data_IF_253868825749
#
_entry.id   IF_253868825749
#
_cell.length_a   1.000
_cell.length_b   1.000
_cell.length_c   1.000
_cell.angle_alpha   90.00
_cell.angle_beta   90.00
_cell.angle_gamma   90.00
#
_symmetry.space_group_name_H-M   'P 1'
#
loop_
_entity.id
_entity.type
_entity.pdbx_description
1 polymer ?
#
# COMPACT_ATOMS: atom_id res chain seq x y z
N UNK A 1 17.41 5.04 12.52
CA UNK A 1 15.92 4.45 12.78
C UNK A 1 15.62 3.59 13.67
N UNK A 2 14.88 2.73 14.43
CA UNK A 2 14.58 1.66 15.07
C UNK A 2 15.17 0.39 14.61
N UNK A 3 15.20 -0.69 15.40
CA UNK A 3 16.78 -1.22 15.12
C UNK A 3 15.88 -2.47 14.54
N UNK A 4 14.32 -2.74 14.74
CA UNK A 4 13.47 -3.41 14.35
C UNK A 4 12.88 -3.22 12.53
N UNK A 5 13.69 -2.19 12.23
CA UNK A 5 13.56 -1.92 10.94
C UNK A 5 14.49 -2.11 10.16
N UNK A 6 15.50 -3.62 10.53
CA UNK A 6 16.80 -4.08 10.02
C UNK A 6 16.30 -5.48 9.27
N UNK A 7 16.89 -5.75 8.15
CA UNK A 7 16.68 -6.86 7.13
C UNK A 7 17.33 -7.97 8.14
N UNK A 8 18.37 -7.82 8.84
CA UNK A 8 19.16 -8.94 9.98
C UNK A 8 18.12 -9.14 11.00
N UNK A 9 17.09 -8.31 11.87
CA UNK A 9 16.18 -8.26 12.46
C UNK A 9 15.34 -9.93 11.58
N UNK A 10 14.50 -9.29 10.75
CA UNK A 10 13.27 -10.28 10.07
C UNK A 10 13.27 -9.74 8.52
N UNK A 11 13.72 -10.66 7.37
CA UNK A 11 13.38 -10.52 6.34
C UNK A 11 12.73 -11.72 5.45
N UNK A 12 11.77 -11.93 6.46
CA UNK A 12 10.77 -13.18 5.59
C UNK A 12 10.49 -13.56 4.15
N UNK A 13 10.26 -12.56 3.18
CA UNK A 13 10.15 -12.53 2.07
C UNK A 13 11.26 -12.35 1.36
N UNK A 14 12.56 -12.28 2.05
CA UNK A 14 13.88 -12.64 1.32
C UNK A 14 14.31 -11.09 0.58
N UNK A 15 13.90 -9.70 0.78
CA UNK A 15 13.40 -8.29 0.16
C UNK A 15 15.58 -8.18 -0.09
N UNK A 16 16.16 -7.98 1.14
CA UNK A 16 17.72 -7.94 1.15
C UNK A 16 18.65 -7.83 -0.38
N UNK A 17 18.36 -8.44 -0.99
CA UNK A 17 19.05 -9.00 -2.19
C UNK A 17 18.52 -7.63 -3.34
N UNK A 18 16.89 -7.45 -2.88
CA UNK A 18 16.38 -6.24 -3.79
C UNK A 18 16.52 -4.65 -3.52
N UNK A 19 16.72 -4.66 -1.76
CA UNK A 19 17.64 -3.44 -1.14
C UNK A 19 19.37 -3.54 -1.72
N UNK A 20 19.86 -4.38 -1.91
CA UNK A 20 21.32 -4.57 -2.00
C UNK A 20 21.61 -4.20 -3.57
N UNK A 21 20.50 -4.82 -4.75
CA UNK A 21 20.73 -4.07 -6.19
C UNK A 21 20.10 -2.50 -6.47
N UNK A 22 19.32 -2.07 -5.25
CA UNK A 22 18.86 -1.05 -4.82
C UNK A 22 20.03 0.13 -4.33
N UNK A 23 20.26 -0.25 -3.53
CA UNK A 23 21.64 0.74 -3.24
C UNK A 23 22.32 0.92 -4.18
N UNK A 24 23.49 -0.43 -4.49
CA UNK A 24 24.09 -0.64 -5.89
C UNK A 24 23.72 0.90 -7.05
N UNK A 25 22.62 0.72 -6.97
CA UNK A 25 21.48 1.63 -8.45
C UNK A 25 21.88 3.29 -7.64
N UNK A 26 21.18 3.53 -6.46
CA UNK A 26 22.07 4.64 -5.46
C UNK A 26 23.38 5.22 -5.90
N UNK A 27 24.40 4.11 -5.26
CA UNK A 27 25.57 4.13 -5.63
C UNK A 27 26.54 4.70 -6.71
N UNK A 28 25.77 4.13 -8.16
CA UNK A 28 25.64 4.33 -9.35
C UNK A 28 26.32 6.09 -9.57
N UNK A 29 26.97 6.30 -11.00
CA UNK A 29 27.08 7.45 -11.34
C UNK A 29 25.60 7.53 -12.62
N UNK A 30 24.76 6.87 -12.52
CA UNK A 30 23.58 7.09 -13.39
C UNK A 30 22.40 7.96 -12.68
N UNK A 31 22.39 9.02 -13.30
CA UNK A 31 21.23 10.10 -13.20
C UNK A 31 19.77 9.10 -12.86
N UNK A 32 19.34 8.20 -11.65
CA UNK A 32 18.49 7.77 -11.97
C UNK A 32 17.25 8.60 -11.08
N UNK A 33 17.32 9.83 -10.33
CA UNK A 33 16.87 10.80 -9.54
C UNK A 33 15.46 11.78 -10.46
N UNK A 34 14.64 11.71 -9.59
CA UNK A 34 13.68 10.78 -8.77
C UNK A 34 13.63 9.23 -9.44
N UNK A 35 14.22 8.72 -9.00
CA UNK A 35 13.34 6.80 -8.61
C UNK A 35 12.26 6.57 -8.17
N UNK A 36 10.82 5.81 -8.66
CA UNK A 36 9.81 5.52 -7.96
C UNK A 36 10.13 3.91 -7.42
N UNK A 37 9.69 3.98 -6.20
CA UNK A 37 9.49 2.38 -5.92
C UNK A 37 7.83 2.15 -6.14
N UNK A 38 7.28 1.42 -7.35
CA UNK A 38 5.83 1.40 -7.05
C UNK A 38 5.39 0.11 -6.39
N UNK A 39 3.75 -0.20 -6.05
CA UNK A 39 3.27 -0.99 -5.52
C UNK A 39 1.74 -0.71 -4.88
N UNK A 40 1.15 -1.68 -4.77
CA UNK A 40 -0.09 -1.73 -4.29
C UNK A 40 -0.03 -0.93 -2.91
N UNK A 41 -1.37 -0.81 -2.07
CA UNK A 41 -1.06 -0.52 -0.24
C UNK A 41 -1.22 -1.83 0.11
N UNK A 42 -0.92 -2.03 1.23
CA UNK A 42 -0.36 -3.52 1.87
C UNK A 42 1.17 -4.00 1.31
N UNK A 43 1.61 -3.70 0.62
CA UNK A 43 2.54 -4.36 -0.04
C UNK A 43 4.31 -4.81 0.52
N UNK A 44 4.06 -3.50 1.94
CA UNK A 44 5.05 -3.70 2.51
C UNK A 44 6.33 -2.92 2.35
N UNK A 45 5.99 -1.66 1.23
CA UNK A 45 6.76 -0.68 0.88
C UNK A 45 7.40 0.22 1.78
N UNK A 46 7.15 0.75 2.87
CA UNK A 46 7.29 1.81 4.33
C UNK A 46 8.06 0.93 4.88
N UNK A 47 8.40 -0.35 5.15
CA UNK A 47 8.69 -1.01 5.62
C UNK A 47 10.25 -1.41 5.11
N UNK A 48 9.65 -2.30 3.45
CA UNK A 48 11.29 -2.43 2.66
C UNK A 48 12.41 -0.93 2.85
N UNK A 49 11.53 0.35 2.52
CA UNK A 49 11.96 1.48 2.65
C UNK A 49 12.87 2.04 3.87
N UNK A 50 12.28 1.51 4.81
CA UNK A 50 12.83 1.75 6.55
C UNK A 50 13.82 0.70 6.52
N UNK A 51 13.95 -0.59 6.00
CA UNK A 51 14.83 -0.83 6.16
C UNK A 51 16.20 -1.15 5.26
N UNK A 52 16.04 -0.46 3.93
CA UNK A 52 17.15 -0.13 3.11
C UNK A 52 17.41 1.32 3.45
N UNK A 53 16.89 2.05 3.91
CA UNK A 53 17.39 3.05 4.57
C UNK A 53 18.44 3.16 5.89
N UNK A 54 18.30 1.85 6.91
CA UNK A 54 19.25 1.69 7.81
C UNK A 54 20.21 0.76 7.68
N UNK A 55 20.32 -0.09 5.97
CA UNK A 55 20.61 -1.10 5.31
C UNK A 55 22.09 0.16 4.62
N UNK A 56 21.71 0.96 4.15
CA UNK A 56 22.75 2.52 3.87
C UNK A 56 24.11 2.50 4.75
N UNK A 57 22.84 3.15 5.60
CA UNK A 57 23.69 4.13 6.71
C UNK A 57 24.79 3.02 7.08
N UNK A 58 24.20 2.16 7.22
CA UNK A 58 25.15 0.86 8.39
C UNK A 58 26.23 0.36 7.37
N UNK A 59 26.38 0.10 5.53
CA UNK A 59 27.33 0.15 5.16
C UNK A 59 27.93 1.07 4.55
N UNK A 60 27.67 2.21 4.36
CA UNK A 60 28.28 3.52 3.95
C UNK A 60 28.25 5.10 5.23
N UNK A 61 28.99 5.13 6.14
CA UNK A 61 29.04 6.11 6.89
C UNK A 61 28.82 7.51 5.83
N UNK A 62 29.36 7.62 5.06
CA UNK A 62 29.53 8.51 3.62
C UNK A 62 28.31 8.53 2.82
N UNK A 63 27.12 7.17 2.84
CA UNK A 63 26.03 7.58 2.24
C UNK A 63 24.86 8.02 3.72
N UNK A 64 24.22 9.58 3.60
CA UNK A 64 23.20 10.45 4.17
C UNK A 64 21.72 9.80 3.77
N UNK A 65 20.99 9.09 4.69
CA UNK A 65 19.77 9.40 4.61
C UNK A 65 18.93 9.97 5.32
N UNK A 66 17.70 10.77 4.29
CA UNK A 66 17.08 11.37 4.81
C UNK A 66 15.42 10.84 4.30
N UNK A 67 14.28 10.55 5.48
CA UNK A 67 13.08 9.40 5.55
C UNK A 67 11.71 10.54 5.13
N UNK A 68 10.90 11.00 4.69
CA UNK A 68 10.00 12.17 4.76
C UNK A 68 8.78 10.96 4.91
N UNK A 69 7.43 11.05 5.69
CA UNK A 69 6.68 11.05 5.37
C UNK A 69 5.45 11.95 4.65
N UNK A 70 5.50 11.97 3.43
CA UNK A 70 4.79 13.36 2.56
C UNK A 70 3.31 13.03 2.59
N UNK A 71 2.75 11.88 3.36
CA UNK A 71 1.61 12.33 4.00
C UNK A 71 1.19 13.14 5.24
N UNK A 72 2.53 12.77 6.06
CA UNK A 72 1.71 13.29 7.10
C UNK A 72 2.58 15.10 7.42
N UNK A 73 2.93 15.22 6.69
CA UNK A 73 3.72 16.94 6.05
C UNK A 73 2.54 17.55 4.60
N UNK A 74 1.49 16.73 4.62
CA UNK A 74 0.93 16.85 3.58
C UNK A 74 -0.57 18.17 3.67
N UNK A 75 -0.52 18.32 5.42
CA UNK A 75 -1.07 19.48 5.24
C UNK A 75 -0.35 20.86 5.30
N UNK A 76 1.05 21.11 5.44
CA UNK A 76 2.04 22.01 5.07
C UNK A 76 1.50 22.44 3.20
N UNK A 77 1.51 23.32 3.07
CA UNK A 77 0.87 24.04 1.22
C UNK A 77 2.41 24.43 1.07
N UNK A 78 3.69 23.70 1.79
CA UNK A 78 5.22 24.45 0.96
C UNK A 78 5.55 22.96 0.72
N UNK A 79 5.64 21.94 -0.06
CA UNK A 79 6.42 21.10 -0.70
C UNK A 79 8.01 21.45 -0.40
N UNK A 80 8.34 22.38 -0.65
CA UNK A 80 9.85 23.11 -0.81
C UNK A 80 10.39 23.24 0.61
N UNK A 81 9.62 23.29 1.67
CA UNK A 81 9.82 23.35 2.83
C UNK A 81 10.09 21.91 3.84
N UNK A 82 9.26 21.07 3.20
CA UNK A 82 9.39 19.59 3.55
C UNK A 82 10.56 19.13 3.32
N UNK A 83 11.21 19.24 1.85
CA UNK A 83 12.17 18.13 1.28
C UNK A 83 13.86 19.53 2.05
N UNK A 84 13.73 20.83 2.27
CA UNK A 84 14.66 21.82 2.90
C UNK A 84 14.92 21.40 4.33
N UNK A 85 13.54 20.73 4.84
CA UNK A 85 13.74 20.44 6.60
C UNK A 85 14.89 18.78 6.36
N UNK A 86 14.21 18.13 5.57
CA UNK A 86 14.79 16.94 5.48
C UNK A 86 16.37 17.01 5.36
N UNK A 87 17.01 17.79 4.36
CA UNK A 87 18.24 18.12 3.86
C UNK A 87 19.02 18.74 5.28
N UNK A 88 18.55 19.75 6.01
CA UNK A 88 19.15 20.66 6.39
C UNK A 88 18.98 20.30 8.21
N UNK A 89 18.34 18.79 8.09
CA UNK A 89 18.29 17.99 9.65
C UNK A 89 19.99 17.11 9.21
N UNK A 90 20.38 16.62 8.14
CA UNK A 90 21.62 16.12 7.85
C UNK A 90 22.62 17.76 8.14
N UNK A 91 22.55 18.44 8.81
CA UNK A 91 23.78 19.68 8.69
C UNK A 91 23.75 19.95 10.34
N UNK A 92 25.10 19.78 10.54
CA UNK A 92 25.07 20.66 12.41
C UNK A 92 24.19 21.54 12.27
N UNK A 93 24.54 21.91 14.00
CA UNK A 93 23.36 22.90 14.09
C UNK A 93 23.70 24.44 13.67
N UNK A 94 24.97 24.82 13.83
CA UNK A 94 25.28 25.90 13.52
C UNK A 94 24.89 26.10 12.18
N UNK A 95 25.60 25.60 10.85
CA UNK A 95 25.23 25.52 9.50
C UNK A 95 23.12 25.61 9.31
N UNK A 96 22.61 24.59 10.19
CA UNK A 96 21.40 24.55 10.28
C UNK A 96 20.58 25.82 10.44
N UNK A 97 20.94 26.54 11.66
CA UNK A 97 20.66 28.01 11.44
C UNK A 97 20.97 28.62 10.81
N UNK A 98 22.23 28.78 10.21
CA UNK A 98 22.77 29.76 8.83
C UNK A 98 21.73 29.32 7.51
N UNK A 99 20.85 27.83 7.27
CA UNK A 99 20.47 27.88 6.22
C UNK A 99 18.84 27.96 6.42
N UNK A 100 17.96 27.60 7.22
CA UNK A 100 17.02 28.06 8.16
C UNK A 100 16.85 29.77 7.79
N UNK A 101 17.63 30.62 8.30
CA UNK A 101 18.13 31.64 8.30
C UNK A 101 18.15 32.67 6.71
N UNK A 102 18.56 31.79 5.77
CA UNK A 102 19.03 32.39 4.17
C UNK A 102 17.82 32.05 3.38
N UNK A 103 17.17 30.32 3.89
CA UNK A 103 15.93 30.30 2.77
C UNK A 103 14.83 30.93 3.57
N UNK A 104 14.38 31.14 4.55
CA UNK A 104 13.19 31.81 5.21
C UNK A 104 12.54 33.09 4.31
N UNK A 105 13.47 33.52 3.61
CA UNK A 105 12.46 34.66 2.33
C UNK A 105 12.04 34.04 1.44
N UNK A 106 13.14 33.17 0.40
CA UNK A 106 12.24 32.11 0.06
C UNK A 106 11.07 31.43 0.36
N UNK A 107 10.74 30.62 1.10
CA UNK A 107 10.11 29.91 1.67
C UNK A 107 8.40 30.97 1.70
N UNK A 108 8.58 32.22 2.36
CA UNK A 108 7.43 33.13 2.29
C UNK A 108 6.76 33.44 0.70
N UNK A 109 8.11 33.77 -0.14
CA UNK A 109 7.64 33.84 -1.61
C UNK A 109 6.77 32.53 -2.34
N UNK A 110 7.55 31.55 -2.42
CA UNK A 110 6.78 30.51 -3.04
C UNK A 110 5.58 29.98 -2.67
N UNK A 111 4.96 29.99 -0.82
CA UNK A 111 3.53 30.25 -0.31
C UNK A 111 2.74 31.61 -1.07
N UNK A 112 3.31 32.52 -0.99
CA UNK A 112 2.44 34.00 -2.21
C UNK A 112 1.80 33.40 -3.73
N UNK A 113 2.52 33.19 -4.07
CA UNK A 113 2.61 32.58 -5.28
C UNK A 113 1.72 31.48 -5.60
N UNK A 114 1.61 30.30 -5.13
CA UNK A 114 0.43 29.19 -5.03
C UNK A 114 -0.78 29.57 -4.55
N UNK A 115 -0.96 30.59 -4.00
CA UNK A 115 -1.87 31.22 -3.09
C UNK A 115 -2.85 32.09 -4.35
N UNK A 116 -2.34 32.47 -5.63
CA UNK A 116 -3.71 32.68 -5.96
C UNK A 116 -4.31 31.82 -7.38
N UNK A 117 -3.99 30.47 -7.33
CA UNK A 117 -4.09 29.29 -8.05
C UNK A 117 -5.33 28.62 -7.46
N UNK A 118 -5.99 29.02 -6.00
CA UNK A 118 -6.58 27.57 -5.51
C UNK A 118 -7.38 28.17 -4.36
N UNK A 119 -8.54 28.79 -4.03
CA UNK A 119 -9.27 28.57 -3.34
C UNK A 119 -9.16 28.17 -2.00
N UNK A 120 -8.54 28.33 -0.75
CA UNK A 120 -8.76 28.10 0.44
C UNK A 120 -8.64 26.51 1.10
N UNK A 121 -7.94 26.77 2.49
CA UNK A 121 -8.23 26.14 3.46
C UNK A 121 -6.82 26.25 4.67
N UNK A 122 -7.38 26.77 5.61
CA UNK A 122 -6.93 26.92 6.93
C UNK A 122 -6.13 26.10 7.55
N UNK A 123 -4.87 26.20 7.23
CA UNK A 123 -4.43 24.69 8.40
C UNK A 123 -3.89 25.18 10.09
N UNK A 124 -4.47 23.85 10.88
CA UNK A 124 -4.13 23.90 12.58
C UNK A 124 -3.73 22.31 12.56
N UNK A 125 -2.64 22.39 13.29
CA UNK A 125 -1.81 21.72 14.26
C UNK A 125 -1.91 20.47 13.71
N UNK A 126 -0.16 19.51 13.35
CA UNK A 126 0.58 18.85 13.51
C UNK A 126 2.10 19.16 13.29
N UNK A 127 2.70 19.33 14.80
CA UNK A 127 4.18 20.00 14.47
C UNK A 127 5.05 19.21 15.73
N UNK A 128 4.75 17.88 15.76
CA UNK A 128 5.57 17.05 16.47
C UNK A 128 6.75 16.00 16.24
N UNK A 129 7.00 16.14 14.30
CA UNK A 129 8.25 15.90 14.30
C UNK A 129 9.11 16.83 13.96
N UNK A 130 8.81 18.32 13.25
CA UNK A 130 9.26 19.10 12.34
C UNK A 130 10.13 20.05 13.63
N UNK A 131 11.68 19.81 13.31
CA UNK A 131 12.65 20.70 13.59
C UNK A 131 12.62 22.32 14.34
N UNK A 132 12.76 22.80 15.33
CA UNK A 132 11.97 23.38 16.49
C UNK A 132 12.00 24.95 15.65
N UNK A 133 12.80 25.19 14.77
CA UNK A 133 13.56 26.29 14.17
C UNK A 133 12.76 26.27 12.63
N UNK A 134 12.51 25.39 11.92
CA UNK A 134 11.03 25.53 10.78
C UNK A 134 10.09 25.37 11.00
N UNK A 135 9.21 24.88 12.49
CA UNK A 135 7.32 25.42 12.63
C UNK A 135 7.59 26.44 12.81
N UNK A 136 8.66 27.70 13.54
CA UNK A 136 8.00 28.93 14.09
C UNK A 136 7.93 29.30 12.10
N UNK A 137 9.19 28.90 11.43
CA UNK A 137 9.53 29.76 9.78
C UNK A 137 8.28 29.28 9.27
N UNK A 138 7.93 28.06 9.25
CA UNK A 138 6.54 27.96 8.91
C UNK A 138 4.74 28.57 8.83
N UNK A 139 4.95 28.91 10.43
CA UNK A 139 4.04 29.28 10.83
C UNK A 139 3.99 31.12 10.28
N UNK A 140 5.17 31.72 10.62
CA UNK A 140 5.27 32.90 9.99
C UNK A 140 5.19 33.13 8.89
N UNK A 141 5.52 32.40 7.75
CA UNK A 141 5.48 32.32 6.52
C UNK A 141 3.62 32.01 5.57
N UNK A 142 2.87 31.66 6.81
CA UNK A 142 1.35 31.92 6.67
C UNK A 142 1.23 32.32 7.09
N UNK A 143 1.45 33.81 7.52
CA UNK A 143 0.68 34.58 8.49
C UNK A 143 0.69 35.72 7.86
N UNK A 144 1.58 36.34 6.72
CA UNK A 144 1.79 37.28 6.26
C UNK A 144 0.66 37.67 4.54
N UNK A 145 -0.53 38.34 4.98
CA UNK A 145 -1.14 39.20 4.15
C UNK A 145 -1.20 40.05 3.15
N UNK A 146 -0.89 40.28 2.72
CA UNK A 146 -1.46 41.48 1.21
C UNK A 146 -0.68 42.79 1.89
N UNK A 147 0.00 42.75 0.87
CA UNK A 147 0.43 44.66 0.03
C UNK A 147 1.63 43.89 -0.83
N UNK A 148 0.94 44.01 -2.44
CA UNK A 148 1.61 43.88 -3.62
C UNK A 148 1.42 44.81 -4.01
N UNK A 149 3.01 46.18 -4.55
CA UNK A 149 2.71 46.73 -5.74
C UNK A 149 4.05 45.47 -6.68
N UNK A 150 4.05 46.00 -7.95
CA UNK A 150 4.51 45.21 -9.25
C UNK A 150 6.15 45.20 -8.73
N UNK A 151 6.54 45.87 -8.18
CA UNK A 151 8.16 46.01 -7.95
C UNK A 151 8.41 45.26 -6.90
N UNK A 152 7.89 45.67 -6.00
CA UNK A 152 7.72 44.53 -4.67
C UNK A 152 7.49 42.68 -5.23
N UNK A 153 6.97 42.37 -6.23
CA UNK A 153 6.95 41.14 -6.75
C UNK A 153 8.01 41.26 -7.19
N UNK A 154 8.50 41.65 -8.23
CA UNK A 154 9.75 41.26 -8.88
C UNK A 154 10.71 41.51 -8.46
N UNK A 155 11.24 42.14 -7.01
CA UNK A 155 12.03 42.30 -6.22
C UNK A 155 12.08 40.79 -5.66
N UNK A 156 10.73 40.52 -4.88
CA UNK A 156 10.39 39.32 -4.28
C UNK A 156 10.90 37.96 -4.88
N UNK A 157 10.70 38.14 -6.51
CA UNK A 157 10.65 36.71 -7.09
C UNK A 157 12.04 37.14 -7.49
N UNK A 158 12.88 38.12 -7.68
CA UNK A 158 14.60 37.97 -7.50
C UNK A 158 15.33 37.31 -6.32
N UNK A 159 14.47 37.99 -4.90
CA UNK A 159 15.53 37.09 -3.35
C UNK A 159 14.91 35.98 -3.47
N UNK A 160 13.78 35.48 -4.22
CA UNK A 160 12.84 33.97 -4.50
C UNK A 160 14.38 32.85 -5.02
N UNK A 161 14.23 33.61 -6.00
CA UNK A 161 15.64 32.62 -6.76
C UNK A 161 17.22 32.53 -6.17
N UNK A 162 17.44 33.56 -5.56
CA UNK A 162 18.40 33.90 -5.24
C UNK A 162 18.55 32.79 -3.80
N UNK A 163 17.63 32.64 -3.19
CA UNK A 163 17.34 31.67 -2.08
C UNK A 163 17.66 30.21 -2.53
N UNK A 164 17.00 30.04 -3.20
CA UNK A 164 16.73 28.94 -4.06
C UNK A 164 18.24 28.37 -4.73
N UNK A 165 18.96 29.39 -5.52
CA UNK A 165 20.53 29.19 -5.74
C UNK A 165 21.39 28.97 -4.26
N UNK A 166 21.44 29.28 -3.12
CA UNK A 166 21.75 29.33 -1.92
C UNK A 166 21.33 28.24 -1.57
N UNK A 167 20.23 27.49 -1.09
CA UNK A 167 19.73 26.40 -0.95
C UNK A 167 20.40 25.14 -1.55
N UNK A 168 20.42 25.37 -3.23
CA UNK A 168 21.32 24.41 -4.07
C UNK A 168 22.73 24.53 -3.90
N UNK A 169 23.18 25.65 -3.39
CA UNK A 169 25.08 25.80 -3.21
C UNK A 169 24.88 25.12 -1.96
N UNK A 170 24.39 25.35 -0.68
CA UNK A 170 25.05 24.42 0.53
C UNK A 170 24.42 22.81 0.04
N UNK A 171 23.45 22.29 -0.50
CA UNK A 171 23.18 21.18 -1.14
C UNK A 171 24.07 20.59 -1.39
N UNK A 172 24.43 21.12 -2.43
CA UNK A 172 25.86 21.09 -3.36
C UNK A 172 27.12 20.81 -2.36
N UNK A 173 27.21 21.77 -1.68
CA UNK A 173 28.48 21.46 -0.65
C UNK A 173 28.58 19.70 -0.15
N UNK A 174 27.38 20.06 0.80
CA UNK A 174 27.27 18.69 1.68
C UNK A 174 27.72 17.30 0.77
N UNK A 175 27.03 17.40 -0.44
CA UNK A 175 26.88 16.24 -1.52
C UNK A 175 28.53 16.32 -2.09
N UNK A 176 29.34 17.31 -1.55
CA UNK A 176 30.69 16.78 -2.05
C UNK A 176 31.28 16.09 -1.18
N UNK A 177 30.98 15.61 -0.41
CA UNK A 177 31.74 14.90 1.10
C UNK A 177 30.64 13.72 1.12
N UNK A 178 29.32 13.94 1.31
CA UNK A 178 28.53 13.14 1.24
C UNK A 178 27.27 12.19 0.43
N UNK A 179 27.14 11.10 -0.11
CA UNK A 179 25.94 10.50 -0.83
C UNK A 179 24.82 11.04 0.19
N UNK A 180 23.83 11.79 -0.47
CA UNK A 180 22.53 11.64 0.14
C UNK A 180 21.21 11.36 -0.48
N UNK A 181 20.53 10.51 0.00
CA UNK A 181 19.25 9.96 -0.47
C UNK A 181 18.19 10.27 0.46
N UNK A 182 17.29 10.79 -0.64
CA UNK A 182 16.30 11.30 -0.10
C UNK A 182 14.67 10.17 0.54
N UNK A 183 14.32 9.23 1.17
CA UNK A 183 13.19 8.89 0.85
C UNK A 183 11.50 9.82 0.84
N UNK A 184 11.23 9.31 -0.09
CA UNK A 184 9.64 10.47 0.22
C UNK A 184 8.18 8.84 0.04
N UNK A 185 7.91 9.20 1.19
CA UNK A 185 6.77 7.77 1.38
C UNK A 185 5.61 8.63 1.58
N UNK A 186 4.40 7.79 1.21
CA UNK A 186 2.76 8.06 0.96
C UNK A 186 2.33 9.19 0.70
N UNK A 187 3.76 9.46 -0.45
CA UNK A 187 2.98 10.35 -1.91
C UNK A 187 1.98 10.04 -2.28
N UNK A 188 1.45 9.21 -2.65
CA UNK A 188 0.17 9.07 -3.10
C UNK A 188 -0.94 9.44 -2.31
N UNK A 189 -0.91 9.36 -1.05
CA UNK A 189 -1.51 9.85 -0.55
C UNK A 189 -1.94 11.34 0.17
N UNK A 190 -0.95 12.24 -0.27
CA UNK A 190 -1.29 13.19 -0.17
C UNK A 190 -2.52 14.09 -1.03
N UNK A 191 -2.54 14.67 -1.04
CA UNK A 191 -3.17 15.91 -1.51
C UNK A 191 -3.01 16.16 -2.82
N UNK A 192 -3.46 16.24 -4.39
CA UNK A 192 -2.96 16.11 -5.62
C UNK A 192 -1.93 17.09 -5.61
N UNK A 193 -2.39 18.42 -5.15
CA UNK A 193 -1.36 19.67 -5.75
C UNK A 193 -0.10 19.41 -5.11
N UNK A 194 -0.13 18.93 -3.41
CA UNK A 194 0.94 18.76 -2.77
C UNK A 194 2.07 17.88 -3.71
N UNK A 195 1.87 16.33 -3.33
CA UNK A 195 2.07 15.30 -4.55
C UNK A 195 2.59 15.96 -5.68
N UNK A 196 2.02 16.75 -6.35
CA UNK A 196 2.66 16.89 -7.85
C UNK A 196 3.79 17.95 -7.19
N UNK A 197 3.43 19.03 -6.55
CA UNK A 197 4.42 20.04 -6.10
C UNK A 197 5.67 19.58 -5.89
N UNK A 198 5.69 18.55 -5.36
CA UNK A 198 6.97 17.84 -4.52
C UNK A 198 7.91 17.21 -5.68
N UNK A 199 7.00 17.06 -6.94
CA UNK A 199 7.75 15.94 -7.82
C UNK A 199 8.52 16.66 -9.00
N UNK A 200 7.42 18.20 -8.99
CA UNK A 200 8.52 19.69 -9.80
C UNK A 200 9.52 19.93 -9.25
N UNK A 201 9.45 20.20 -8.16
CA UNK A 201 10.75 21.06 -7.11
C UNK A 201 11.36 19.89 -7.13
N UNK A 202 11.72 18.58 -7.09
CA UNK A 202 12.52 17.91 -6.92
C UNK A 202 13.44 17.65 -8.40
N UNK A 203 12.37 18.12 -9.71
CA UNK A 203 13.22 17.85 -10.90
C UNK A 203 13.78 19.76 -11.16
N UNK A 204 13.08 20.36 -10.59
CA UNK A 204 13.29 21.72 -11.34
C UNK A 204 14.38 22.36 -10.30
N UNK A 205 14.39 21.73 -8.87
CA UNK A 205 15.59 22.55 -7.78
C UNK A 205 16.50 21.45 -7.22
N UNK A 206 16.24 20.49 -7.35
CA UNK A 206 17.19 19.48 -6.63
C UNK A 206 17.82 18.94 -7.78
N UNK A 207 18.39 18.80 -9.03
CA UNK A 207 19.09 18.36 -10.07
C UNK A 207 20.55 18.51 -9.38
N UNK A 208 21.50 17.68 -8.19
CA UNK A 208 22.31 18.00 -7.57
C UNK A 208 23.43 16.61 -7.73
N UNK A 209 23.86 16.70 -8.22
CA UNK A 209 25.19 15.64 -8.24
C UNK A 209 25.48 14.73 -6.32
N UNK A 210 25.29 13.32 -6.16
CA UNK A 210 25.41 12.50 -5.41
C UNK A 210 23.92 12.76 -4.28
N UNK A 211 22.70 13.68 -5.08
CA UNK A 211 21.64 13.61 -4.43
C UNK A 211 20.17 12.85 -5.07
N UNK A 212 20.18 11.68 -4.44
CA UNK A 212 19.53 11.16 -5.19
C UNK A 212 17.64 11.28 -4.06
N UNK A 213 16.81 10.85 -5.03
CA UNK A 213 15.62 11.02 -4.51
C UNK A 213 14.53 9.85 -4.84
N UNK A 214 13.91 9.12 -3.77
CA UNK A 214 12.95 7.75 -3.87
C UNK A 214 12.28 8.01 -3.71
N UNK A 215 11.02 8.37 -4.41
CA UNK A 215 9.17 7.95 -4.27
C UNK A 215 8.99 6.87 -4.08
N UNK A 216 8.21 6.70 -2.76
CA UNK A 216 7.47 5.80 -2.89
C UNK A 216 5.73 6.06 -3.04
N UNK A 217 5.13 5.05 -3.93
CA UNK A 217 4.09 5.53 -4.09
C UNK A 217 3.36 4.34 -4.61
N UNK A 218 1.68 3.99 -4.83
CA UNK A 218 1.13 3.45 -5.85
C UNK A 218 1.04 4.55 -7.34
N UNK A 219 1.97 4.19 -8.14
CA UNK A 219 1.97 5.17 -9.34
C UNK A 219 0.49 5.17 -9.85
N UNK A 220 -0.19 4.21 -9.77
CA UNK A 220 -1.74 4.54 -10.54
C UNK A 220 -2.29 5.28 -9.85
N UNK A 221 -2.37 5.93 -8.56
CA UNK A 221 -3.07 6.57 -7.65
C UNK A 221 -2.62 8.02 -7.78
N UNK A 222 -1.01 7.84 -8.41
CA UNK A 222 -0.72 9.30 -8.25
C UNK A 222 -0.54 10.00 -10.00
N UNK A 223 -1.23 8.93 -10.78
CA UNK A 223 -2.07 9.36 -12.19
C UNK A 223 -3.10 9.48 -12.16
N UNK A 224 -3.87 9.17 -11.61
CA UNK A 224 -5.06 9.93 -10.71
C UNK A 224 -5.58 11.01 -10.71
N UNK A 225 -4.56 11.29 -9.41
CA UNK A 225 -4.36 12.35 -8.66
C UNK A 225 -4.05 13.46 -10.08
N UNK A 226 -2.84 13.40 -11.14
CA UNK A 226 -2.64 14.36 -12.08
C UNK A 226 -4.16 14.39 -12.78
N UNK A 227 -4.82 13.46 -13.22
CA UNK A 227 -6.21 13.67 -13.81
C UNK A 227 -6.72 14.60 -13.33
N UNK A 228 -7.04 14.22 -11.95
CA UNK A 228 -8.21 15.22 -10.94
C UNK A 228 -8.24 16.72 -11.39
N UNK A 229 -6.33 16.91 -11.32
CA UNK A 229 -5.58 18.10 -11.17
C UNK A 229 -6.00 18.88 -12.69
N UNK A 230 -5.66 18.28 -14.01
CA UNK A 230 -5.38 18.26 -15.15
C UNK A 230 -6.79 18.13 -16.06
N UNK A 231 -7.62 17.98 -15.84
CA UNK A 231 -8.63 16.62 -16.36
C UNK A 231 -7.90 15.84 -17.07
N UNK A 232 -8.98 14.87 -17.46
CA UNK A 232 -9.38 13.53 -18.19
C UNK A 232 -8.25 13.24 -19.93
N UNK A 233 -8.39 14.38 -20.43
CA UNK A 233 -7.74 14.28 -21.15
C UNK A 233 -6.33 14.27 -21.45
N UNK A 234 -5.38 14.75 -20.24
CA UNK A 234 -4.07 15.06 -20.11
C UNK A 234 -3.38 13.27 -19.81
N UNK A 235 -2.49 12.78 -20.85
CA UNK A 235 -2.22 11.65 -20.54
C UNK A 235 -1.08 11.53 -19.10
N UNK A 236 -1.38 11.16 -18.46
CA UNK A 236 -0.60 11.30 -16.78
C UNK A 236 0.72 10.41 -17.13
N UNK A 237 0.51 9.36 -17.56
CA UNK A 237 1.67 8.82 -18.05
C UNK A 237 3.08 9.28 -18.52
N UNK A 238 2.53 10.12 -19.76
CA UNK A 238 4.14 11.00 -20.52
C UNK A 238 3.95 11.68 -19.29
N UNK A 239 3.03 12.55 -18.45
CA UNK A 239 3.19 14.13 -17.95
C UNK A 239 4.18 13.16 -16.71
N UNK A 240 3.79 11.86 -16.29
CA UNK A 240 4.95 11.21 -15.03
C UNK A 240 5.90 10.89 -15.84
N UNK A 241 6.88 10.72 -16.60
CA UNK A 241 7.82 10.11 -17.46
C UNK A 241 8.69 11.20 -18.14
N UNK A 242 7.93 12.68 -17.53
CA UNK A 242 8.89 14.00 -17.87
C UNK A 242 9.73 13.67 -16.44
N UNK A 243 9.29 13.64 -15.19
CA UNK A 243 10.11 13.81 -13.99
C UNK A 243 10.69 12.19 -13.56
N UNK A 244 10.12 10.80 -13.47
CA UNK A 244 10.53 10.04 -13.21
C UNK A 244 11.42 9.83 -13.94
N UNK A 245 12.84 9.34 -13.41
CA UNK A 245 13.44 8.40 -14.42
C UNK A 245 13.65 7.15 -14.79
N UNK A 246 13.37 6.38 -13.08
CA UNK A 246 13.38 5.12 -13.36
C UNK A 246 12.35 4.57 -12.46
N UNK A 247 11.71 3.16 -12.17
CA UNK A 247 10.63 2.90 -11.75
C UNK A 247 10.87 1.63 -11.34
N UNK A 248 10.74 1.03 -9.98
CA UNK A 248 10.49 -0.88 -10.26
C UNK A 248 9.18 -0.51 -9.30
N UNK A 249 8.50 -1.80 -9.41
CA UNK A 249 7.79 -2.46 -9.13
C UNK A 249 8.35 -3.71 -7.56
N UNK A 250 7.87 -3.22 -6.40
CA UNK A 250 7.76 -3.87 -5.22
C UNK A 250 8.00 -5.51 -5.48
N UNK A 251 8.64 -6.64 -5.32
CA UNK A 251 7.82 -7.75 -5.76
C UNK A 251 7.13 -8.35 -4.93
N UNK A 252 5.72 -8.97 -5.37
CA UNK A 252 5.17 -9.91 -4.11
C UNK A 252 4.89 -11.14 -3.94
N UNK A 253 5.83 -11.60 -5.19
CA UNK A 253 6.86 -13.04 -4.84
C UNK A 253 7.93 -12.73 -4.50
N UNK A 254 8.38 -14.12 -4.20
CA UNK A 254 10.18 -14.41 -3.81
C UNK A 254 9.79 -15.24 -3.67
N UNK A 255 11.56 -16.04 -3.95
CA UNK A 255 11.67 -17.37 -3.80
C UNK A 255 12.89 -18.34 -2.86
N UNK A 256 11.77 -18.90 -1.97
CA UNK A 256 12.62 -19.13 -0.72
C UNK A 256 13.60 -20.04 -1.02
N UNK A 257 13.61 -20.93 -2.10
CA UNK A 257 14.69 -22.04 -2.73
C UNK A 257 15.43 -21.32 -3.92
N UNK A 258 15.84 -20.27 -4.58
CA UNK A 258 15.83 -19.82 -5.47
C UNK A 258 15.34 -19.77 -6.80
N UNK A 259 14.58 -20.86 -6.56
CA UNK A 259 13.94 -21.50 -7.90
C UNK A 259 12.84 -21.37 -8.33
N UNK A 260 11.65 -21.43 -7.01
CA UNK A 260 10.15 -21.73 -6.93
C UNK A 260 9.32 -19.92 -6.47
N UNK A 261 8.91 -19.42 -6.99
CA UNK A 261 8.28 -18.38 -6.79
C UNK A 261 7.04 -18.47 -6.02
N UNK A 262 7.65 -18.10 -4.61
CA UNK A 262 6.22 -18.18 -3.62
C UNK A 262 5.54 -16.43 -3.32
N UNK A 263 4.19 -16.56 -3.75
CA UNK A 263 3.38 -15.26 -2.72
C UNK A 263 3.82 -15.04 -1.24
N UNK A 264 4.34 -13.67 -1.03
CA UNK A 264 4.57 -13.20 -0.34
C UNK A 264 2.95 -13.09 1.08
N UNK A 265 2.14 -13.13 0.40
CA UNK A 265 0.99 -13.10 0.99
C UNK A 265 0.65 -14.57 1.48
N UNK A 266 0.95 -15.24 1.09
CA UNK A 266 0.76 -16.77 1.25
C UNK A 266 1.59 -17.13 2.69
N UNK A 267 2.85 -16.62 2.35
CA UNK A 267 3.55 -16.62 3.18
C UNK A 267 3.46 -16.28 4.56
N UNK A 268 2.90 -15.17 4.63
CA UNK A 268 2.50 -13.99 5.37
C UNK A 268 1.13 -14.60 6.20
N UNK A 269 -0.03 -15.73 5.90
CA UNK A 269 -0.54 -16.38 6.47
C UNK A 269 0.07 -17.75 7.09
N UNK A 270 1.06 -18.10 6.39
CA UNK A 270 1.75 -19.66 7.41
C UNK A 270 2.53 -18.33 9.09
N UNK A 271 2.85 -17.44 8.25
CA UNK A 271 3.82 -16.92 9.46
C UNK A 271 2.43 -16.41 11.24
N UNK A 272 1.55 -15.57 10.26
CA UNK A 272 0.46 -15.40 10.94
C UNK A 272 -0.44 -16.57 12.12
N UNK A 273 -0.59 -17.69 11.33
CA UNK A 273 -1.30 -18.90 12.08
C UNK A 273 -0.27 -19.28 13.38
N UNK A 274 0.65 -18.98 12.95
CA UNK A 274 1.50 -19.44 14.06
C UNK A 274 1.27 -18.83 15.54
N UNK A 275 0.90 -17.92 15.29
CA UNK A 275 0.91 -16.49 16.36
C UNK A 275 -0.43 -16.83 16.82
N UNK A 276 -1.07 -17.53 16.74
CA UNK A 276 -2.54 -17.95 17.88
C UNK A 276 -2.51 -19.17 17.34
N UNK A 277 -3.14 -19.17 18.28
CA UNK A 277 -3.95 -21.05 18.50
C UNK A 277 -5.30 -20.79 17.93
N UNK A 278 -6.42 -20.20 17.58
CA UNK A 278 -7.59 -20.03 16.69
C UNK A 278 -7.64 -20.02 15.37
N UNK A 279 -6.02 -19.24 14.80
CA UNK A 279 -5.76 -19.24 13.93
C UNK A 279 -4.80 -21.05 13.29
N UNK A 280 -4.20 -21.79 14.15
CA UNK A 280 -3.99 -22.70 13.66
C UNK A 280 -4.90 -23.98 13.78
N UNK A 281 -6.08 -24.00 14.40
CA UNK A 281 -7.80 -24.59 14.08
C UNK A 281 -8.35 -24.39 12.86
N UNK A 282 -7.67 -23.11 12.47
CA UNK A 282 -8.46 -22.83 10.87
C UNK A 282 -7.01 -23.53 9.96
N UNK A 283 -6.47 -23.19 9.67
CA UNK A 283 -5.34 -23.60 9.00
C UNK A 283 -5.48 -24.96 8.93
N UNK A 284 -5.35 -25.87 9.83
CA UNK A 284 -5.52 -27.34 9.85
C UNK A 284 -6.84 -27.43 9.06
N UNK A 285 -8.39 -26.82 9.49
CA UNK A 285 -9.55 -27.59 8.93
C UNK A 285 -9.37 -26.83 7.50
N UNK A 286 -8.99 -25.84 7.21
CA UNK A 286 -9.13 -25.33 5.74
C UNK A 286 -8.08 -24.01 5.05
N UNK A 287 -6.74 -24.17 5.83
CA UNK A 287 -5.16 -23.88 5.37
C UNK A 287 -5.27 -23.84 3.73
N UNK A 288 -5.49 -25.04 3.27
CA UNK A 288 -5.13 -24.96 1.37
C UNK A 288 -6.09 -23.97 1.08
N UNK A 289 -7.37 -23.73 1.44
CA UNK A 289 -8.62 -23.06 0.35
C UNK A 289 -8.06 -22.13 0.65
N UNK A 290 -7.66 -20.98 1.85
CA UNK A 290 -7.24 -20.20 2.58
C UNK A 290 -6.20 -19.50 1.92
N UNK A 291 -5.16 -20.43 1.55
CA UNK A 291 -4.02 -20.11 0.72
C UNK A 291 -4.01 -19.95 -0.82
N UNK A 292 -5.09 -20.63 -1.10
CA UNK A 292 -5.63 -20.66 -2.46
C UNK A 292 -5.99 -19.27 -3.26
N UNK A 293 -7.18 -19.35 -1.65
CA UNK A 293 -8.33 -17.63 -2.46
C UNK A 293 -7.36 -16.57 -1.94
N UNK A 294 -6.41 -16.49 -0.99
CA UNK A 294 -5.32 -15.44 -1.00
C UNK A 294 -4.39 -15.50 -2.46
N UNK A 295 -4.21 -16.58 -3.26
CA UNK A 295 -3.31 -15.98 -4.12
C UNK A 295 -3.89 -15.94 -5.31
N UNK A 296 -5.21 -16.54 -5.36
CA UNK A 296 -6.08 -16.00 -6.54
C UNK A 296 -6.49 -14.45 -6.76
N UNK A 297 -6.72 -14.74 -5.31
CA UNK A 297 -7.42 -12.93 -5.25
C UNK A 297 -6.75 -12.03 -5.29
N UNK A 298 -5.53 -12.51 -4.86
CA UNK A 298 -4.30 -11.57 -5.01
C UNK A 298 -4.27 -10.79 -3.91
N UNK A 299 -4.15 -10.98 -2.90
CA UNK A 299 -4.60 -9.86 -1.54
C UNK A 299 -3.23 -9.58 -1.20
N UNK A 300 -2.79 -8.40 -0.88
CA UNK A 300 -2.24 -7.66 0.05
C UNK A 300 -1.74 -8.46 1.17
N UNK A 301 -0.27 -7.65 1.66
CA UNK A 301 -0.24 -8.31 3.01
C UNK A 301 -1.21 -7.67 4.06
N UNK A 302 -1.38 -6.69 3.90
CA UNK A 302 -2.58 -6.11 5.22
C UNK A 302 -4.10 -6.61 4.80
N UNK A 303 -4.23 -7.30 3.66
CA UNK A 303 -5.30 -7.69 3.39
C UNK A 303 -5.16 -9.08 4.13
N UNK A 304 -4.23 -9.85 4.38
CA UNK A 304 -3.91 -11.13 4.84
C UNK A 304 -4.33 -10.93 6.67
N UNK A 305 -3.50 -9.69 6.81
CA UNK A 305 -3.56 -9.13 8.20
C UNK A 305 -4.89 -8.99 9.07
N UNK A 306 -6.05 -8.82 7.98
CA UNK A 306 -7.37 -7.89 8.35
C UNK A 306 -7.55 -9.49 8.17
N UNK A 307 -7.58 -10.28 6.84
CA UNK A 307 -8.34 -11.65 6.93
C UNK A 307 -8.06 -12.15 8.38
N UNK A 308 -7.18 -12.56 8.82
CA UNK A 308 -6.58 -12.97 10.20
C UNK A 308 -7.23 -13.04 11.13
N UNK A 309 -7.25 -11.70 11.30
CA UNK A 309 -7.91 -10.82 12.22
C UNK A 309 -9.11 -11.38 12.60
N UNK A 310 -10.64 -11.10 11.26
CA UNK A 310 -11.65 -11.75 11.29
C UNK A 310 -11.61 -13.14 11.57
N UNK A 311 -10.90 -14.20 10.87
CA UNK A 311 -10.48 -15.51 11.78
C UNK A 311 -11.02 -15.62 12.76
N UNK A 312 -9.70 -14.93 13.52
CA UNK A 312 -9.96 -14.48 15.23
C UNK A 312 -11.29 -14.05 16.01
N UNK A 313 -11.69 -13.27 15.27
CA UNK A 313 -12.81 -12.56 15.91
C UNK A 313 -13.89 -13.49 15.45
N UNK A 314 -14.30 -14.27 14.53
CA UNK A 314 -15.09 -14.96 14.23
C UNK A 314 -14.98 -16.52 15.34
N UNK A 315 -14.07 -16.70 15.34
CA UNK A 315 -13.94 -18.06 16.48
C UNK A 315 -13.66 -17.76 17.68
N UNK A 316 -13.72 -16.53 17.90
CA UNK A 316 -14.31 -15.81 19.38
C UNK A 316 -15.80 -15.84 19.43
N UNK A 317 -16.48 -15.34 18.35
CA UNK A 317 -17.57 -15.53 18.44
C UNK A 317 -18.89 -16.78 18.68
N UNK A 318 -17.81 -17.55 17.69
CA UNK A 318 -18.62 -18.89 17.27
C UNK A 318 -17.93 -19.96 18.38
N UNK A 319 -17.17 -19.78 18.95
CA UNK A 319 -16.20 -20.72 20.48
C UNK A 319 -16.05 -21.62 19.79
N UNK A 320 -15.01 -21.44 19.04
CA UNK A 320 -14.95 -22.43 17.70
C UNK A 320 -15.18 -22.81 17.01
N UNK A 321 -15.83 -22.05 16.31
CA UNK A 321 -16.66 -23.16 15.16
C UNK A 321 -16.27 -23.23 13.51
N UNK A 322 -15.11 -23.03 13.35
CA UNK A 322 -14.00 -23.88 12.36
C UNK A 322 -12.98 -24.36 13.20
N UNK A 323 -12.82 -25.81 12.61
CA UNK A 323 -11.76 -26.44 12.90
C UNK A 323 -11.27 -27.80 13.20
N UNK A 324 -10.50 -28.67 13.82
CA UNK A 324 -10.39 -29.92 13.99
C UNK A 324 -11.24 -30.51 14.42
N UNK A 325 -11.79 -31.15 14.15
CA UNK A 325 -12.84 -32.52 15.14
C UNK A 325 -14.85 -31.87 14.61
N UNK A 326 -14.78 -31.04 14.08
CA UNK A 326 -15.68 -30.50 13.44
C UNK A 326 -15.97 -31.01 11.84
N UNK A 327 -17.30 -30.84 11.54
CA UNK A 327 -17.66 -31.84 9.85
C UNK A 327 -16.85 -30.58 8.96
N UNK A 328 -16.39 -31.15 7.91
CA UNK A 328 -15.71 -30.52 6.86
C UNK A 328 -16.51 -29.29 6.54
N UNK A 329 -17.31 -29.76 5.96
CA UNK A 329 -18.59 -29.00 5.26
C UNK A 329 -18.92 -27.46 6.57
N UNK A 330 -19.06 -27.71 7.51
CA UNK A 330 -19.43 -26.61 8.32
C UNK A 330 -18.12 -25.77 8.30
N UNK A 331 -17.14 -26.56 8.43
CA UNK A 331 -16.16 -25.66 8.78
C UNK A 331 -15.42 -24.58 7.43
N UNK A 332 -15.83 -25.36 6.15
CA UNK A 332 -15.62 -24.61 4.88
C UNK A 332 -16.86 -23.93 4.63
N UNK A 333 -17.90 -23.30 4.92
CA UNK A 333 -18.68 -22.68 4.85
C UNK A 333 -19.09 -21.47 5.62
N UNK A 334 -18.47 -21.52 6.82
CA UNK A 334 -18.34 -20.71 7.78
C UNK A 334 -16.74 -19.91 7.00
N UNK A 335 -15.79 -21.04 6.96
CA UNK A 335 -14.57 -20.21 6.45
C UNK A 335 -14.43 -19.14 5.08
N UNK A 336 -15.67 -19.54 4.25
CA UNK A 336 -16.42 -19.15 3.09
C UNK A 336 -16.70 -17.76 3.39
N UNK A 337 -17.49 -17.15 4.87
CA UNK A 337 -18.55 -16.77 5.38
C UNK A 337 -17.67 -15.42 5.45
N UNK A 338 -16.27 -16.01 6.27
CA UNK A 338 -15.30 -15.18 7.03
C UNK A 338 -14.58 -14.76 5.87
N UNK A 339 -14.04 -14.87 4.80
CA UNK A 339 -13.55 -14.55 3.23
C UNK A 339 -14.84 -13.59 2.99
N UNK A 340 -15.57 -13.66 2.49
CA UNK A 340 -16.45 -12.91 1.77
C UNK A 340 -16.42 -11.35 2.58
N UNK A 341 -16.82 -11.46 3.83
CA UNK A 341 -17.09 -10.32 4.90
C UNK A 341 -15.73 -9.57 4.96
N UNK A 342 -14.72 -10.48 4.92
CA UNK A 342 -13.65 -9.58 5.31
C UNK A 342 -12.86 -9.49 3.81
N UNK A 343 -12.85 -9.93 2.47
CA UNK A 343 -12.81 -9.09 1.03
C UNK A 343 -13.41 -8.25 0.69
N UNK A 344 -15.04 -8.35 0.67
CA UNK A 344 -15.85 -7.63 0.32
C UNK A 344 -17.37 -7.27 1.22
N UNK A 345 -17.44 -6.36 1.66
CA UNK A 345 -18.36 -6.02 3.35
C UNK A 345 -19.51 -5.88 2.57
N UNK A 346 -19.75 -5.03 1.50
CA UNK A 346 -20.93 -4.52 0.61
C UNK A 346 -21.54 -5.72 -0.02
N UNK A 347 -20.74 -6.80 -0.61
CA UNK A 347 -21.09 -8.25 -1.36
C UNK A 347 -22.21 -9.17 -0.17
N UNK A 348 -20.77 -8.80 1.16
CA UNK A 348 -21.36 -10.40 1.84
C UNK A 348 -22.60 -9.49 2.85
N UNK A 349 -23.18 -8.57 2.53
CA UNK A 349 -25.02 -7.92 3.05
C UNK A 349 -25.22 -8.25 1.99
N UNK A 350 -25.16 -7.86 0.65
CA UNK A 350 -26.40 -8.72 -0.64
C UNK A 350 -26.12 -9.86 -0.66
N UNK A 351 -25.39 -10.73 -0.14
CA UNK A 351 -25.43 -11.66 0.21
C UNK A 351 -26.67 -12.41 1.37
N UNK A 352 -26.92 -11.46 2.53
CA UNK A 352 -27.51 -11.84 3.13
C UNK A 352 -29.22 -11.84 2.98
N UNK A 353 -29.23 -10.40 2.13
CA UNK A 353 -30.28 -9.71 1.57
C UNK A 353 -30.96 -10.47 0.18
N UNK A 354 -30.26 -11.69 -0.08
CA UNK A 354 -30.18 -12.49 -1.29
C UNK A 354 -30.39 -11.45 -2.54
N UNK A 355 -29.56 -10.44 -2.63
CA UNK A 355 -29.73 -9.72 -3.98
C UNK A 355 -28.08 -9.71 -4.47
N UNK A 356 -27.53 -10.76 -4.52
CA UNK A 356 -25.90 -10.88 -4.78
C UNK A 356 -26.53 -11.62 -5.96
N UNK A 357 -25.07 -11.39 -7.12
CA UNK A 357 -24.76 -12.32 -8.37
C UNK A 357 -24.02 -12.83 -8.10
N UNK A 358 -23.91 -14.56 -8.14
CA UNK A 358 -22.88 -15.78 -8.67
C UNK A 358 -21.72 -14.64 -9.56
N UNK A 359 -21.84 -13.78 -10.11
CA UNK A 359 -20.40 -13.68 -11.07
C UNK A 359 -19.33 -13.06 -9.90
N UNK A 360 -20.10 -12.06 -9.00
CA UNK A 360 -19.06 -11.22 -8.04
C UNK A 360 -18.91 -11.79 -6.89
N UNK A 361 -19.10 -12.54 -6.40
CA UNK A 361 -18.94 -13.79 -5.24
C UNK A 361 -17.77 -14.74 -6.05
N UNK A 362 -17.60 -15.56 -7.28
CA UNK A 362 -16.91 -15.92 -7.95
C UNK A 362 -15.45 -14.98 -8.33
N UNK A 363 -16.00 -13.54 -8.55
CA UNK A 363 -14.72 -12.81 -8.87
C UNK A 363 -13.61 -12.45 -7.27
N UNK A 364 -14.64 -11.92 -6.61
CA UNK A 364 -14.49 -12.24 -5.25
C UNK A 364 -13.13 -12.44 -4.88
N UNK A 365 -13.61 -13.90 -4.76
CA UNK A 365 -12.50 -14.92 -4.35
C UNK A 365 -11.63 -14.93 -5.65
N UNK A 366 -11.36 -14.46 -6.61
CA UNK A 366 -10.21 -14.66 -7.41
C UNK A 366 -10.65 -15.75 -8.17
N UNK A 367 -11.72 -16.15 -8.84
CA UNK A 367 -11.89 -16.91 -10.04
C UNK A 367 -12.43 -16.44 -11.28
N UNK A 368 -12.05 -16.53 -12.23
CA UNK A 368 -12.75 -16.15 -13.79
C UNK A 368 -13.95 -16.93 -13.92
N UNK A 369 -13.47 -18.41 -14.02
CA UNK A 369 -14.63 -19.71 -14.00
C UNK A 369 -14.03 -20.50 -13.21
N UNK A 370 -15.13 -21.67 -13.45
CA UNK A 370 -15.29 -22.95 -12.48
C UNK A 370 -14.76 -24.07 -13.87
N UNK A 371 -13.97 -24.85 -13.00
CA UNK A 371 -13.35 -25.85 -13.74
C UNK A 371 -14.74 -27.17 -14.76
N UNK A 372 -15.43 -27.44 -13.36
CA UNK A 372 -16.63 -28.90 -13.03
C UNK A 372 -15.74 -29.66 -13.66
N UNK A 373 -14.27 -29.81 -13.07
CA UNK A 373 -13.76 -31.07 -13.08
C UNK A 373 -14.61 -32.35 -12.47
N UNK A 374 -14.44 -33.19 -12.88
CA UNK A 374 -15.34 -35.00 -12.26
C UNK A 374 -13.60 -35.58 -11.65
N UNK A 375 -12.83 -35.60 -11.82
CA UNK A 375 -11.54 -36.32 -11.45
C UNK A 375 -11.04 -36.33 -9.70
N UNK A 376 -12.10 -37.14 -8.97
CA UNK A 376 -11.47 -36.98 -8.05
C UNK A 376 -10.18 -36.95 -7.16
N UNK A 377 -9.17 -36.85 -8.06
CA UNK A 377 -7.93 -36.92 -7.70
C UNK A 377 -7.30 -35.40 -7.88
N UNK A 378 -8.71 -34.53 -8.62
CA UNK A 378 -7.87 -33.19 -9.16
C UNK A 378 -9.07 -32.58 -8.97
N UNK A 379 -10.49 -32.54 -8.32
CA UNK A 379 -11.20 -32.03 -7.82
C UNK A 379 -10.62 -31.04 -6.42
N UNK A 380 -10.57 -30.11 -6.80
CA UNK A 380 -10.13 -28.94 -5.72
C UNK A 380 -11.30 -28.59 -5.36
N UNK A 381 -11.55 -29.24 -3.76
CA UNK A 381 -12.80 -28.62 -3.13
C UNK A 381 -13.16 -27.37 -2.51
N UNK A 382 -11.87 -26.23 -3.13
CA UNK A 382 -11.84 -24.70 -3.39
C UNK A 382 -13.47 -24.42 -4.55
N UNK A 383 -13.21 -25.11 -5.40
CA UNK A 383 -13.99 -24.53 -6.63
C UNK A 383 -15.76 -25.20 -5.96
N UNK A 384 -15.53 -26.60 -6.23
CA UNK A 384 -16.55 -26.79 -5.84
C UNK A 384 -17.46 -26.43 -4.21
N UNK A 385 -16.77 -26.09 -2.87
CA UNK A 385 -17.10 -25.03 -2.30
C UNK A 385 -17.65 -23.71 -2.58
N UNK A 386 -17.15 -23.37 -3.86
CA UNK A 386 -17.98 -21.81 -4.29
C UNK A 386 -18.97 -22.04 -4.74
N UNK A 387 -19.26 -22.97 -5.76
CA UNK A 387 -20.22 -23.54 -6.41
C UNK A 387 -21.47 -23.63 -5.35
N UNK A 388 -21.37 -24.49 -4.71
CA UNK A 388 -22.18 -24.46 -3.76
C UNK A 388 -22.61 -23.13 -2.62
N UNK A 389 -22.23 -22.21 -2.61
CA UNK A 389 -22.66 -20.87 -1.85
C UNK A 389 -23.15 -20.19 -3.10
N UNK A 390 -23.15 -20.60 -4.12
CA UNK A 390 -23.38 -19.67 -5.36
C UNK A 390 -24.68 -20.05 -6.04
N UNK A 391 -24.59 -21.70 -5.70
CA UNK A 391 -26.08 -22.11 -6.34
C UNK A 391 -27.48 -21.71 -6.48
N UNK A 392 -27.82 -21.19 -5.55
CA UNK A 392 -28.95 -20.57 -5.53
C UNK A 392 -29.05 -19.36 -6.36
N UNK A 393 -28.06 -18.60 -7.00
CA UNK A 393 -28.04 -17.48 -7.21
C UNK A 393 -27.80 -17.16 -8.90
N UNK A 394 -27.52 -19.03 -9.27
CA UNK A 394 -27.42 -19.46 -10.80
C UNK A 394 -28.27 -19.88 -11.70
N UNK A 395 -29.07 -19.09 -12.31
CA UNK A 395 -29.51 -19.94 -13.37
C UNK A 395 -29.41 -20.10 -15.09
N UNK A 396 -30.30 -20.78 -15.96
CA UNK A 396 -30.15 -20.81 -17.13
C UNK A 396 -29.29 -19.71 -17.85
N UNK A 397 -29.43 -18.70 -17.79
CA UNK A 397 -28.27 -17.96 -18.88
C UNK A 397 -27.34 -17.62 -17.94
N UNK A 398 -26.78 -18.17 -16.84
CA UNK A 398 -25.71 -17.69 -16.08
C UNK A 398 -24.33 -18.48 -17.24
N UNK A 399 -23.30 -17.81 -17.04
CA UNK A 399 -22.01 -18.53 -17.63
C UNK A 399 -21.43 -19.73 -16.61
N UNK A 400 -21.60 -19.30 -15.54
CA UNK A 400 -21.35 -20.78 -14.34
C UNK A 400 -22.70 -21.68 -14.00
N UNK A 401 -23.77 -21.50 -15.22
CA UNK A 401 -24.56 -23.04 -15.07
C UNK A 401 -24.39 -24.46 -16.06
N UNK A 402 -24.04 -24.99 -14.87
CA UNK A 402 -23.02 -26.48 -15.26
C UNK A 402 -24.49 -27.00 -16.18
N UNK A 403 -24.39 -27.02 -17.64
CA UNK A 403 -25.22 -27.40 -18.80
C UNK A 403 -25.54 -28.94 -18.61
N UNK A 404 -24.53 -29.96 -18.55
CA UNK A 404 -24.67 -31.26 -18.32
C UNK A 404 -25.47 -31.81 -16.98
N UNK A 405 -26.59 -32.42 -16.97
CA UNK A 405 -27.33 -32.87 -15.86
C UNK A 405 -26.54 -33.26 -14.60
N UNK A 406 -25.22 -34.49 -15.68
CA UNK A 406 -25.08 -36.08 -14.24
C UNK A 406 -23.94 -34.80 -13.77
N UNK A 407 -22.94 -33.91 -14.34
CA UNK A 407 -21.92 -33.20 -13.81
C UNK A 407 -22.84 -32.15 -13.00
N UNK A 408 -23.84 -31.62 -12.96
CA UNK A 408 -24.93 -30.52 -11.98
C UNK A 408 -25.05 -31.36 -11.24
N UNK A 409 -25.68 -32.79 -11.52
CA UNK A 409 -26.56 -33.30 -10.09
C UNK A 409 -24.74 -33.77 -9.06
N UNK A 410 -23.35 -34.31 -9.67
CA UNK A 410 -22.29 -34.40 -8.79
C UNK A 410 -21.93 -33.54 -8.49
N UNK A 411 -21.79 -32.14 -8.93
CA UNK A 411 -21.21 -30.81 -7.94
C UNK A 411 -22.22 -30.28 -6.85
N UNK A 412 -23.44 -30.56 -7.37
CA UNK A 412 -24.46 -29.97 -6.15
C UNK A 412 -24.76 -31.10 -4.70
N UNK A 413 -24.66 -32.53 -5.42
CA UNK A 413 -24.14 -33.58 -4.13
C UNK A 413 -23.43 -33.43 -3.50
N UNK A 414 -22.33 -33.26 -4.05
CA UNK A 414 -20.83 -33.08 -3.42
C UNK A 414 -20.82 -31.45 -2.43
N UNK A 415 -20.85 -30.27 -2.97
CA UNK A 415 -21.15 -29.24 -2.20
C UNK A 415 -22.18 -29.07 -1.24
N UNK A 416 -23.59 -30.03 -1.04
CA UNK A 416 -24.72 -29.47 -0.20
C UNK A 416 -24.67 -31.16 0.75
N UNK A 417 -23.74 -31.90 0.56
CA UNK A 417 -24.12 -33.31 1.05
C UNK A 417 -22.64 -34.40 1.65
N UNK A 418 -21.96 -34.25 0.17
CA UNK A 418 -20.71 -34.80 1.01
C UNK A 418 -19.68 -34.58 1.66
N UNK A 419 -19.54 -33.29 1.77
CA UNK A 419 -18.82 -32.27 2.41
C UNK A 419 -19.74 -32.47 3.74
N UNK A 420 -20.42 -32.63 3.89
CA UNK A 420 -21.19 -32.89 5.58
C UNK A 420 -21.23 -34.64 6.09
N UNK A 421 -20.46 -35.56 5.20
CA UNK A 421 -20.27 -36.57 5.54
C UNK A 421 -21.94 -37.56 5.42
N UNK A 422 -22.33 -37.17 4.33
CA UNK A 422 -23.72 -37.83 3.82
C UNK A 422 -25.04 -37.91 5.08
N UNK A 423 -24.62 -36.70 6.26
CA UNK A 423 -25.49 -36.50 6.92
C UNK A 423 -26.95 -35.93 7.24
N UNK A 424 -27.84 -36.87 7.52
CA UNK A 424 -29.31 -36.27 7.15
C UNK A 424 -29.85 -34.99 7.40
N UNK A 425 -28.91 -34.46 8.28
CA UNK A 425 -29.15 -33.17 9.05
C UNK A 425 -28.61 -31.90 8.12
N UNK A 426 -27.95 -32.46 7.04
CA UNK A 426 -26.91 -30.87 6.42
C UNK A 426 -27.83 -29.58 6.07
N UNK A 427 -26.86 -29.34 6.76
CA UNK A 427 -27.36 -27.26 6.53
C UNK A 427 -27.14 -27.21 5.29
N UNK A 428 -27.74 -26.08 4.35
CA UNK A 428 -27.73 -25.70 2.85
C UNK A 428 -26.21 -24.89 3.22
N UNK A 429 -25.34 -24.72 2.62
CA UNK A 429 -23.78 -23.79 1.98
C UNK A 429 -24.47 -22.19 2.87
N UNK A 430 -25.36 -21.53 2.21
CA UNK A 430 -26.21 -20.61 1.94
C UNK A 430 -26.18 -20.32 3.65
N UNK A 431 -27.12 -20.98 4.22
CA UNK A 431 -27.01 -20.72 5.58
C UNK A 431 -26.04 -20.55 6.22
N UNK A 432 -25.45 -21.57 6.26
CA UNK A 432 -23.47 -21.13 7.21
C UNK A 432 -22.80 -20.05 6.33
N UNK A 433 -23.13 -19.85 5.33
CA UNK A 433 -22.62 -18.58 4.99
C UNK A 433 -23.27 -17.23 5.39
N UNK A 434 -24.90 -17.33 5.92
CA UNK A 434 -25.10 -16.25 5.86
C UNK A 434 -25.34 -15.65 7.52
N UNK A 435 -25.02 -17.23 8.42
CA UNK A 435 -25.30 -17.74 10.01
C UNK A 435 -23.77 -16.72 10.26
N UNK A 436 -22.52 -17.24 9.52
CA UNK A 436 -20.87 -16.41 9.77
C UNK A 436 -20.83 -14.86 9.60
N UNK A 437 -21.61 -14.48 8.63
CA UNK A 437 -21.75 -12.74 8.06
C UNK A 437 -22.50 -12.41 9.29
N UNK A 438 -23.58 -12.31 9.88
CA UNK A 438 -24.47 -12.49 10.52
C UNK A 438 -23.77 -12.56 12.20
N UNK A 439 -23.13 -13.44 12.74
CA UNK A 439 -22.05 -13.35 13.42
C UNK A 439 -20.66 -12.22 13.51
N UNK A 440 -20.67 -12.42 12.66
CA UNK A 440 -19.11 -11.09 12.16
C UNK A 440 -20.02 -9.42 12.41
N UNK A 441 -21.46 -9.42 11.65
CA UNK A 441 -22.05 -8.11 12.18
C UNK A 441 -22.70 -7.83 13.80
N UNK A 442 -22.14 -9.01 14.79
CA UNK A 442 -22.87 -9.06 15.96
C UNK A 442 -24.27 -9.16 16.25
N UNK A 443 -24.97 -9.43 15.07
CA UNK A 443 -26.63 -9.77 15.47
C UNK A 443 -26.82 -11.18 15.84
#
# INVERSE_FOLDING_TARGET
MPIEYTFDYRDEFLRKPIAEKLISLLDSDINLSPLVIDGGWGTGKTEFCKKVANLIESNNQKHKVVYIDAFAEDHNDAPILTLMAGVAALLPENERKELINKTLPAIRFGLKTIFKAGTGWVLKQNADDIVDGFEDAIKEATSSAIDSTIETLLDDHIEAQKNIETLRSTISHLTEEYKITIFIDELDRCKPTFALSIIENIKHIFEIKNLNFVLVAKTQQLKASIRHLYGLSINADQYLDKFIKFTFVLPDTYKPDNYTPAYASVALWGILKNDSQKLQEVDESCGHIIKTIIQRAKLSLREVETLSRHFEIYQVLSQSGIGPGKVFGYSLYRMLGVILYSLNRPLALSYLDNSVDAESIIKTLGFEYLSYDEDIYRIDNTECAIYGIVLDYIDTTSPFFIKDDETRRKWTERATYDFFQNGLDAVPPRTLVSSTIEALMLN
#
